data_IF_722704579634
#
_entry.id   IF_722704579634
#
_cell.length_a   1.000
_cell.length_b   1.000
_cell.length_c   1.000
_cell.angle_alpha   90.00
_cell.angle_beta   90.00
_cell.angle_gamma   90.00
#
_symmetry.space_group_name_H-M   'P 1'
#
loop_
_entity.id
_entity.type
_entity.pdbx_description
1 polymer ?
#
# COMPACT_ATOMS: atom_id res chain seq x y z
N UNK A 1 8.68 14.72 -5.04
CA UNK A 1 8.03 14.82 -3.53
C UNK A 1 6.18 14.90 -3.64
N UNK A 2 6.22 14.35 -2.60
CA UNK A 2 4.32 14.84 -2.45
C UNK A 2 4.33 15.70 -1.74
N UNK A 3 3.14 17.16 -2.30
CA UNK A 3 2.80 18.16 -1.30
C UNK A 3 2.13 17.10 -0.32
N UNK A 4 2.51 17.78 1.15
CA UNK A 4 1.14 16.39 1.91
C UNK A 4 0.86 17.90 3.15
N UNK A 5 -0.23 18.11 3.64
CA UNK A 5 -0.80 19.27 4.69
C UNK A 5 -0.15 18.10 6.46
N UNK A 6 0.67 19.35 6.60
CA UNK A 6 1.13 18.59 8.26
C UNK A 6 0.97 19.83 9.25
N UNK A 7 0.49 20.95 8.40
CA UNK A 7 0.45 21.75 9.28
C UNK A 7 -1.10 22.74 9.17
N UNK A 8 -2.17 22.49 10.60
CA UNK A 8 -2.96 23.34 10.03
C UNK A 8 -3.71 24.09 11.31
N UNK A 9 -4.76 24.97 11.13
CA UNK A 9 -5.67 25.57 12.44
C UNK A 9 -6.50 24.69 12.94
N UNK A 10 -5.85 25.09 14.02
CA UNK A 10 -7.08 23.56 15.27
C UNK A 10 -8.74 24.19 14.57
N UNK A 11 -9.40 22.51 14.54
CA UNK A 11 -10.56 22.53 14.06
C UNK A 11 -10.97 23.04 12.64
N UNK A 12 -9.94 23.68 11.69
CA UNK A 12 -10.18 23.35 10.34
C UNK A 12 -9.62 22.02 9.44
N UNK A 13 -8.99 21.20 10.00
CA UNK A 13 -8.44 19.84 9.30
C UNK A 13 -8.83 18.60 10.21
N UNK A 14 -8.90 18.12 9.05
CA UNK A 14 -9.86 16.58 9.94
C UNK A 14 -9.09 14.83 8.95
N UNK A 15 -8.59 14.31 9.62
CA UNK A 15 -8.12 13.08 9.11
C UNK A 15 -9.02 12.48 8.28
N UNK A 16 -8.70 11.89 7.11
CA UNK A 16 -9.60 11.46 6.31
C UNK A 16 -9.58 9.75 7.10
N UNK A 17 -11.23 9.27 7.03
CA UNK A 17 -11.61 7.83 6.77
C UNK A 17 -11.14 6.58 6.14
N UNK A 18 -9.65 6.56 5.85
CA UNK A 18 -9.04 5.30 5.47
C UNK A 18 -8.79 4.03 6.74
N UNK A 19 -8.70 2.96 5.85
CA UNK A 19 -8.13 1.87 6.55
C UNK A 19 -6.80 2.13 6.27
N UNK A 20 -5.65 2.72 5.23
CA UNK A 20 -4.53 2.76 5.37
C UNK A 20 -4.17 4.32 4.60
N UNK A 21 -3.14 4.83 4.55
CA UNK A 21 -2.52 6.06 3.75
C UNK A 21 -3.75 7.65 4.10
N UNK A 22 -4.20 7.45 5.44
CA UNK A 22 -4.48 8.46 5.87
C UNK A 22 -4.26 10.15 5.55
N UNK A 23 -4.79 10.99 4.83
CA UNK A 23 -4.42 12.60 4.75
C UNK A 23 -5.31 13.59 5.32
N UNK A 24 -4.65 14.44 6.11
CA UNK A 24 -5.21 16.00 6.40
C UNK A 24 -5.90 16.68 5.26
N UNK A 25 -7.54 16.65 5.72
CA UNK A 25 -8.26 17.39 5.09
C UNK A 25 -8.76 18.06 5.16
N UNK A 26 -8.44 19.83 4.42
CA UNK A 26 -9.01 20.85 5.18
C UNK A 26 -10.15 21.21 5.00
N UNK A 27 -10.85 22.21 5.72
CA UNK A 27 -12.22 21.74 5.76
C UNK A 27 -12.76 23.30 5.82
N UNK A 28 -11.93 23.89 5.68
CA UNK A 28 -11.94 25.54 5.47
C UNK A 28 -10.92 26.59 4.80
N UNK A 29 -10.73 27.36 4.45
CA UNK A 29 -9.35 27.75 3.83
C UNK A 29 -8.66 26.84 2.54
N UNK A 30 -7.14 27.20 2.27
CA UNK A 30 -6.77 26.53 1.47
C UNK A 30 -5.65 26.37 1.58
N UNK A 31 -5.18 25.38 1.25
CA UNK A 31 -3.64 25.25 1.46
C UNK A 31 -2.79 26.09 0.62
N UNK A 32 -1.22 25.90 1.29
CA UNK A 32 -0.19 26.83 0.67
C UNK A 32 1.01 25.68 0.88
N UNK A 33 1.41 25.56 -0.32
CA UNK A 33 2.80 24.99 -0.59
C UNK A 33 4.10 25.60 -0.01
N UNK A 34 4.63 25.42 0.84
CA UNK A 34 6.28 26.24 1.58
C UNK A 34 7.06 25.12 1.05
N UNK A 35 8.74 25.82 0.96
CA UNK A 35 9.30 24.73 0.68
C UNK A 35 9.79 24.32 1.92
N UNK A 36 9.55 24.11 3.04
CA UNK A 36 9.25 23.37 4.33
C UNK A 36 9.39 22.07 4.34
N UNK A 37 10.92 21.43 4.24
CA UNK A 37 11.07 19.75 4.34
C UNK A 37 10.50 19.29 5.69
N UNK A 38 9.92 18.07 5.48
CA UNK A 38 9.87 17.17 7.09
C UNK A 38 10.54 16.31 6.81
N UNK A 39 10.99 15.42 8.21
CA UNK A 39 12.17 14.54 7.71
C UNK A 39 11.01 13.79 8.97
N UNK A 40 10.43 12.57 8.95
CA UNK A 40 9.63 11.26 9.14
C UNK A 40 10.94 10.38 9.60
N UNK A 41 11.54 11.05 10.84
CA UNK A 41 12.73 9.80 11.56
C UNK A 41 12.40 8.81 12.40
N UNK A 42 12.00 7.13 12.47
CA UNK A 42 11.94 6.43 13.06
C UNK A 42 12.79 5.98 13.61
N UNK A 43 12.58 6.58 15.15
CA UNK A 43 13.85 6.03 16.02
C UNK A 43 13.85 4.50 16.74
N UNK A 44 12.59 3.74 16.44
CA UNK A 44 12.21 2.61 16.92
C UNK A 44 13.09 1.48 16.43
N UNK A 45 13.18 0.24 17.37
CA UNK A 45 13.69 -1.18 16.31
C UNK A 45 13.44 -1.59 15.55
N UNK A 46 14.30 -2.39 14.30
CA UNK A 46 13.49 -2.93 13.36
C UNK A 46 12.84 -3.59 13.80
N UNK A 47 12.73 -4.46 14.83
CA UNK A 47 11.56 -5.44 15.43
C UNK A 47 10.54 -4.69 15.30
N UNK A 48 10.19 -3.56 16.30
CA UNK A 48 9.33 -3.03 16.17
C UNK A 48 8.81 -2.00 14.55
N UNK A 49 9.46 -1.79 13.94
CA UNK A 49 9.06 -1.31 12.28
C UNK A 49 8.50 -2.96 11.80
N UNK A 50 9.05 -3.96 12.05
CA UNK A 50 8.52 -5.45 11.14
C UNK A 50 7.35 -5.71 12.22
N UNK A 51 6.89 -5.66 13.03
CA UNK A 51 5.73 -5.84 13.59
C UNK A 51 4.73 -4.78 13.06
N UNK A 52 4.69 -3.59 12.82
CA UNK A 52 4.23 -2.44 12.65
C UNK A 52 3.82 -2.83 10.86
N UNK A 53 4.61 -3.29 10.06
CA UNK A 53 4.36 -3.67 8.80
C UNK A 53 3.69 -4.80 8.66
N UNK A 54 4.03 -5.76 9.26
CA UNK A 54 2.69 -6.88 9.29
C UNK A 54 1.57 -6.80 9.63
N UNK A 55 1.10 -5.81 10.02
CA UNK A 55 -0.37 -5.34 10.55
C UNK A 55 -0.82 -4.29 9.56
N UNK A 56 0.51 -3.82 8.65
CA UNK A 56 -0.12 -2.96 7.27
C UNK A 56 -0.15 -3.85 6.49
N UNK A 57 0.26 -5.32 6.12
CA UNK A 57 0.02 -5.97 5.66
C UNK A 57 -1.28 -6.86 5.60
N UNK A 58 -1.57 -6.97 7.10
CA UNK A 58 -2.73 -7.44 7.22
C UNK A 58 -3.83 -6.63 6.53
N UNK A 59 -3.80 -5.14 6.91
CA UNK A 59 -4.96 -4.15 6.64
C UNK A 59 -4.59 -4.13 4.62
N UNK A 60 -4.09 -3.95 4.17
CA UNK A 60 -3.88 -4.25 2.94
C UNK A 60 -4.18 -5.46 1.82
N UNK A 61 -3.72 -6.44 2.69
CA UNK A 61 -4.30 -7.94 2.13
C UNK A 61 -5.77 -7.98 1.83
N UNK A 62 -6.77 -7.71 3.26
CA UNK A 62 -7.90 -7.57 3.37
C UNK A 62 -8.86 -6.64 2.60
N UNK A 63 -8.12 -5.22 2.27
CA UNK A 63 -8.54 -3.94 0.96
C UNK A 63 -8.51 -4.71 -0.04
N UNK A 64 -7.52 -5.79 -0.29
CA UNK A 64 -7.60 -6.41 -1.56
C UNK A 64 -8.69 -7.14 -1.99
N UNK A 65 -8.68 -7.78 -0.84
CA UNK A 65 -9.40 -9.33 -0.89
C UNK A 65 -11.37 -8.48 -1.14
N UNK A 66 -11.22 -7.39 -0.08
CA UNK A 66 -12.97 -6.67 -0.52
C UNK A 66 -13.10 -5.91 -1.94
N UNK A 67 -11.64 -5.36 -2.86
CA UNK A 67 -11.88 -4.63 -3.76
C UNK A 67 -12.11 -5.81 -4.62
N UNK A 68 -11.60 -7.10 -4.29
CA UNK A 68 -12.22 -8.38 -5.68
C UNK A 68 -13.28 -8.99 -5.39
N UNK A 69 -13.98 -8.51 -4.07
CA UNK A 69 -15.55 -8.90 -3.96
C UNK A 69 -15.95 -7.93 -4.32
N UNK A 70 -16.22 -6.80 -4.65
CA UNK A 70 -17.02 -5.55 -4.64
C UNK A 70 -17.35 -5.49 -6.29
N UNK A 71 -16.35 -5.70 -6.83
CA UNK A 71 -16.23 -5.69 -8.56
C UNK A 71 -15.76 -4.01 -8.43
N UNK A 72 -14.85 -3.38 -9.35
CA UNK A 72 -14.87 -2.26 -9.86
C UNK A 72 -15.86 -0.86 -10.00
N UNK A 73 -16.02 -0.97 -8.99
CA UNK A 73 -16.91 0.82 -8.39
C UNK A 73 -16.55 1.55 -9.68
N UNK A 74 -16.72 2.09 -10.70
CA UNK A 74 -17.03 2.79 -11.62
C UNK A 74 -17.58 4.58 -10.52
N UNK A 75 -15.98 5.49 -10.38
CA UNK A 75 -15.84 6.30 -9.93
C UNK A 75 -14.91 7.30 -9.45
N UNK A 76 -14.77 8.80 -9.86
CA UNK A 76 -13.45 9.22 -9.77
C UNK A 76 -12.83 10.14 -11.08
N UNK A 77 -11.81 10.64 -10.81
CA UNK A 77 -11.29 11.84 -11.80
C UNK A 77 -10.48 10.60 -12.54
N UNK A 78 -9.93 11.45 -13.92
CA UNK A 78 -8.88 10.34 -14.83
C UNK A 78 -7.92 10.19 -13.81
N UNK A 79 -7.41 11.37 -13.31
CA UNK A 79 -5.89 10.80 -12.38
C UNK A 79 -5.92 9.19 -11.61
N UNK A 80 -7.73 9.56 -10.98
CA UNK A 80 -7.24 8.17 -10.11
C UNK A 80 -7.58 7.09 -11.01
N UNK A 81 -8.33 7.31 -12.21
CA UNK A 81 -8.71 6.11 -13.35
C UNK A 81 -7.22 5.69 -14.11
N UNK A 82 -6.32 6.48 -13.93
CA UNK A 82 -4.71 6.44 -14.05
C UNK A 82 -4.07 5.59 -13.41
N UNK A 83 -4.21 5.68 -11.92
CA UNK A 83 -4.06 5.43 -10.52
C UNK A 83 -4.10 3.48 -10.57
N UNK A 84 -5.73 3.61 -10.82
CA UNK A 84 -6.26 2.08 -10.72
C UNK A 84 -6.09 1.47 -11.90
N UNK A 85 -5.99 1.85 -13.05
CA UNK A 85 -5.24 1.16 -14.40
C UNK A 85 -3.84 0.85 -14.11
N UNK A 86 -3.16 1.44 -13.41
CA UNK A 86 -1.52 0.60 -12.86
C UNK A 86 -1.81 0.06 -11.54
N UNK A 87 -2.61 0.24 -10.95
CA UNK A 87 -2.58 -0.59 -9.74
C UNK A 87 -3.30 -2.23 -10.32
N UNK A 88 -4.24 -1.79 -11.20
CA UNK A 88 -5.39 -3.47 -11.51
C UNK A 88 -4.27 -3.84 -12.97
N UNK A 89 -2.93 -3.29 -13.72
CA UNK A 89 -1.95 -4.04 -14.35
C UNK A 89 -1.08 -4.98 -13.05
N UNK A 90 -0.53 -3.94 -12.52
CA UNK A 90 0.11 -4.90 -11.25
C UNK A 90 -0.33 -6.14 -10.35
N UNK A 91 -1.85 -6.00 -10.27
CA UNK A 91 -2.10 -6.84 -9.52
C UNK A 91 -2.39 -8.19 -10.28
N UNK A 92 -2.27 -8.21 -11.69
CA UNK A 92 -3.17 -8.69 -12.72
C UNK A 92 -1.19 -9.97 -12.70
N UNK A 93 -0.30 -9.29 -12.44
CA UNK A 93 1.05 -10.32 -12.45
C UNK A 93 0.99 -10.77 -11.61
N UNK A 94 1.45 -12.16 -11.63
CA UNK A 94 1.51 -13.26 -10.61
C UNK A 94 1.79 -13.16 -9.63
N UNK A 95 1.81 -13.41 -8.33
CA UNK A 95 1.70 -13.00 -7.07
C UNK A 95 3.27 -13.49 -6.71
N UNK A 96 3.83 -13.25 -5.78
CA UNK A 96 5.66 -12.64 -5.62
C UNK A 96 6.10 -12.31 -6.70
N UNK A 97 5.97 -13.02 -7.98
CA UNK A 97 6.52 -12.41 -9.11
C UNK A 97 6.77 -10.79 -9.33
N UNK A 98 5.51 -9.71 -9.11
CA UNK A 98 5.36 -8.26 -8.42
C UNK A 98 6.41 -7.94 -7.84
N UNK A 99 6.28 -8.71 -6.80
CA UNK A 99 7.37 -8.11 -5.62
C UNK A 99 8.51 -7.93 -6.01
N UNK A 100 9.06 -8.89 -6.54
CA UNK A 100 10.36 -8.64 -7.08
C UNK A 100 10.34 -8.34 -8.60
N UNK A 101 9.73 -8.07 -9.44
CA UNK A 101 9.73 -6.91 -10.38
C UNK A 101 10.19 -5.56 -9.86
N UNK A 102 9.08 -5.59 -9.21
CA UNK A 102 9.06 -4.21 -7.96
C UNK A 102 10.70 -4.00 -7.43
N UNK A 103 10.83 -5.00 -6.36
CA UNK A 103 12.32 -4.94 -5.86
C UNK A 103 13.34 -4.29 -7.26
N UNK A 104 13.72 -5.47 -8.23
CA UNK A 104 14.70 -5.08 -9.41
C UNK A 104 14.04 -3.83 -9.73
N UNK A 105 13.23 -3.10 -10.35
CA UNK A 105 13.01 -2.11 -10.74
C UNK A 105 13.59 -0.60 -9.85
N UNK A 106 13.53 -0.95 -8.62
CA UNK A 106 14.27 -0.09 -7.71
C UNK A 106 15.39 -0.15 -7.54
N UNK A 107 15.98 -1.30 -6.97
CA UNK A 107 17.13 -1.49 -6.61
C UNK A 107 18.19 -1.51 -7.96
N UNK A 108 17.69 -1.62 -9.21
CA UNK A 108 18.95 -2.15 -10.42
C UNK A 108 18.47 -0.89 -10.97
N UNK A 109 17.11 -0.55 -11.44
CA UNK A 109 16.85 0.22 -12.49
C UNK A 109 16.80 1.88 -12.03
N UNK A 110 16.83 1.88 -10.66
CA UNK A 110 16.60 3.39 -10.22
C UNK A 110 17.56 4.11 -9.19
N UNK A 111 18.76 2.47 -9.11
CA UNK A 111 20.00 2.67 -8.90
C UNK A 111 20.35 2.87 -7.32
N UNK A 112 19.17 2.29 -6.69
CA UNK A 112 19.18 1.69 -5.82
C UNK A 112 20.29 1.40 -4.57
N UNK A 113 21.27 0.44 -5.18
CA UNK A 113 22.18 -0.42 -4.91
C UNK A 113 23.34 0.95 -4.47
N UNK A 114 23.39 2.23 -5.05
CA UNK A 114 24.51 2.91 -4.96
C UNK A 114 24.02 3.76 -3.42
N UNK A 115 23.07 3.65 -2.50
CA UNK A 115 22.70 3.46 -1.23
C UNK A 115 23.83 3.19 -0.32
N UNK A 116 24.36 2.07 -0.97
CA UNK A 116 25.06 1.00 -0.09
C UNK A 116 24.24 0.07 1.00
N UNK A 117 24.47 -0.51 1.91
CA UNK A 117 23.78 -1.39 3.00
C UNK A 117 22.83 -0.95 3.28
N UNK A 118 22.68 0.17 3.55
CA UNK A 118 21.32 0.97 4.17
C UNK A 118 20.05 0.99 3.09
N UNK A 119 20.78 1.05 1.97
CA UNK A 119 19.56 1.39 0.73
C UNK A 119 19.41 0.08 0.17
N UNK A 120 20.00 -0.96 0.46
CA UNK A 120 20.18 -2.43 0.40
C UNK A 120 18.67 -3.21 1.06
N UNK A 121 19.26 -2.88 2.55
CA UNK A 121 18.35 -3.26 3.80
C UNK A 121 16.76 -2.63 3.20
N UNK A 122 16.90 -1.36 3.06
CA UNK A 122 15.58 -0.44 3.00
C UNK A 122 15.19 -1.03 1.65
N UNK A 123 15.63 -1.82 0.46
CA UNK A 123 14.94 -1.83 -0.83
C UNK A 123 14.24 -3.37 -0.56
N UNK A 124 14.82 -3.93 0.07
CA UNK A 124 14.80 -5.19 0.33
C UNK A 124 13.12 -5.37 1.37
N UNK A 125 13.48 -4.59 2.26
CA UNK A 125 12.18 -4.54 3.73
C UNK A 125 11.45 -4.45 2.82
N UNK A 126 11.17 -2.82 2.47
CA UNK A 126 10.43 -2.18 1.86
C UNK A 126 9.82 -2.16 0.67
N UNK A 127 10.68 -2.94 -0.41
CA UNK A 127 10.54 -3.07 -1.94
C UNK A 127 9.65 -4.95 -1.99
N UNK A 128 10.42 -5.36 -1.31
CA UNK A 128 10.15 -7.35 -2.26
C UNK A 128 9.68 -8.07 -0.73
N UNK A 129 10.18 -7.83 1.21
CA UNK A 129 9.90 -8.76 1.64
C UNK A 129 8.30 -7.88 2.27
N UNK A 130 8.45 -6.36 2.42
CA UNK A 130 6.77 -6.68 2.64
C UNK A 130 5.16 -6.95 1.23
N UNK A 131 5.80 -6.85 0.39
CA UNK A 131 5.15 -6.95 -0.94
C UNK A 131 4.52 -8.44 -0.84
N UNK A 132 5.80 -9.55 -0.45
CA UNK A 132 5.54 -11.15 -0.56
C UNK A 132 5.03 -11.21 0.73
N UNK A 133 4.92 -10.39 1.96
CA UNK A 133 3.72 -10.75 2.50
C UNK A 133 2.33 -10.45 2.29
N UNK A 134 1.96 -8.95 1.67
CA UNK A 134 0.58 -9.04 1.48
C UNK A 134 0.41 -10.00 0.44
N UNK A 135 1.42 -10.45 -0.49
CA UNK A 135 0.77 -11.51 -1.66
C UNK A 135 0.64 -12.76 -0.61
N UNK A 136 1.32 -13.24 0.50
CA UNK A 136 1.42 -14.29 0.74
C UNK A 136 0.17 -14.79 1.88
N UNK A 137 -0.78 -13.49 2.47
CA UNK A 137 -1.81 -13.41 3.01
C UNK A 137 -2.87 -13.31 2.12
N UNK A 138 -2.97 -12.69 0.94
CA UNK A 138 -3.96 -12.80 -0.03
C UNK A 138 -4.03 -14.11 -0.01
N UNK A 139 -3.05 -14.53 -0.74
CA UNK A 139 -2.86 -15.95 -1.12
C UNK A 139 -3.38 -17.37 -0.33
N UNK A 140 -2.78 -17.10 1.06
CA UNK A 140 -3.63 -17.45 2.29
C UNK A 140 -5.33 -17.64 2.45
N UNK A 141 -5.95 -16.36 2.42
CA UNK A 141 -6.81 -16.16 2.21
C UNK A 141 -7.71 -16.65 1.22
N UNK A 142 -7.56 -16.91 0.26
CA UNK A 142 -8.31 -17.33 -0.80
C UNK A 142 -7.65 -19.68 -0.43
N UNK A 143 -7.39 -19.60 0.43
CA UNK A 143 -7.45 -21.11 0.60
C UNK A 143 -7.80 -21.59 1.60
N UNK A 144 -8.63 -20.26 2.35
CA UNK A 144 -9.17 -20.81 3.29
C UNK A 144 -11.12 -20.49 3.22
N UNK A 145 -11.18 -19.89 2.55
CA UNK A 145 -12.27 -20.35 2.10
C UNK A 145 -12.89 -22.03 1.58
N UNK A 146 -13.67 -22.32 2.63
CA UNK A 146 -13.91 -23.74 1.91
C UNK A 146 -15.09 -23.78 0.56
N UNK A 147 -14.66 -25.04 0.08
CA UNK A 147 -15.38 -25.19 -1.46
C UNK A 147 -17.04 -25.51 -0.37
N UNK A 148 -17.27 -24.70 -0.32
CA UNK A 148 -18.57 -24.88 0.38
C UNK A 148 -19.70 -24.32 -0.70
N UNK A 149 -19.79 -24.99 -1.78
CA UNK A 149 -21.03 -25.34 -3.11
C UNK A 149 -21.04 -26.03 -4.31
N UNK A 150 -20.12 -26.98 -3.88
CA UNK A 150 -20.51 -28.15 -4.68
C UNK A 150 -21.17 -29.53 -4.09
N UNK A 151 -22.24 -29.38 -3.95
CA UNK A 151 -22.86 -30.80 -3.84
C UNK A 151 -23.93 -31.12 -2.90
N UNK A 152 -25.42 -30.57 -3.29
CA UNK A 152 -26.41 -30.82 -3.19
C UNK A 152 -27.23 -30.39 -4.31
N UNK A 153 -27.41 -31.19 -5.52
CA UNK A 153 -28.42 -30.91 -6.99
C UNK A 153 -28.26 -32.33 -7.42
N UNK A 154 -28.99 -33.12 -6.43
CA UNK A 154 -29.86 -34.66 -7.41
C UNK A 154 -29.65 -36.01 -5.94
N UNK A 155 -31.30 -36.08 -6.06
CA UNK A 155 -31.89 -37.15 -5.51
C UNK A 155 -33.56 -36.55 -5.41
#
# INVERSE_FOLDING_TARGET
>A
MIPLVRVFRTGKGRSEVRAMDEHIVVTEGHAVETDVRFADDNLHSLAWWTQKHLRYAEREAAMLLEAESRGSAEGGSEAMRAKRRQKMWYARLPLFWRAFAYFAYRYFLRLGFLDGREGFLWHFLQGWWYRVMVDSLVCGAGREQPRASRGRGEE
#
